data_IF_325557454680
#
_entry.id   IF_325557454680
#
_cell.length_a   1.000
_cell.length_b   1.000
_cell.length_c   1.000
_cell.angle_alpha   90.00
_cell.angle_beta   90.00
_cell.angle_gamma   90.00
#
_symmetry.space_group_name_H-M   'P 1'
#
loop_
_entity.id
_entity.type
_entity.pdbx_description
1 polymer ?
#
# COMPACT_ATOMS: atom_id res chain seq x y z
N UNK A 1 5.68 -19.62 2.68
CA UNK A 1 4.17 -18.84 2.51
C UNK A 1 4.36 -17.22 2.84
N UNK A 2 4.11 -16.68 1.74
CA UNK A 2 3.91 -14.85 2.15
C UNK A 2 2.99 -14.28 2.98
N UNK A 3 3.14 -12.94 3.97
CA UNK A 3 2.47 -12.37 4.85
C UNK A 3 0.85 -12.20 4.28
N UNK A 4 0.61 -12.19 2.75
CA UNK A 4 -0.47 -12.42 2.19
C UNK A 4 -1.75 -13.75 2.14
N UNK A 5 -0.45 -14.50 1.97
CA UNK A 5 -1.15 -15.64 2.05
C UNK A 5 -0.90 -16.48 3.10
N UNK A 6 -0.80 -15.96 4.13
CA UNK A 6 -0.42 -16.59 5.69
C UNK A 6 -2.17 -16.38 6.04
N UNK A 7 -2.81 -17.21 6.85
CA UNK A 7 -4.25 -16.98 6.94
C UNK A 7 -4.17 -16.69 8.53
N UNK A 8 -3.12 -16.36 9.43
CA UNK A 8 -3.09 -15.84 10.65
C UNK A 8 -2.44 -14.24 10.78
N UNK A 9 -2.21 -13.93 9.15
CA UNK A 9 -1.16 -12.77 9.17
C UNK A 9 -3.05 -11.54 9.06
N UNK A 10 -2.87 -10.60 10.20
CA UNK A 10 -3.41 -9.31 10.04
C UNK A 10 -3.81 -8.59 8.50
N UNK A 11 -2.70 -8.55 7.91
CA UNK A 11 -3.49 -7.92 6.54
C UNK A 11 -4.31 -9.12 5.87
N UNK A 12 -3.86 -10.44 5.73
CA UNK A 12 -4.79 -11.08 5.07
C UNK A 12 -6.46 -11.28 5.58
N UNK A 13 -6.31 -11.28 6.91
CA UNK A 13 -7.59 -11.54 7.68
C UNK A 13 -8.36 -9.94 7.50
N UNK A 14 -7.46 -8.93 7.11
CA UNK A 14 -8.05 -8.04 6.73
C UNK A 14 -8.76 -8.03 5.52
N UNK A 15 -8.15 -8.70 4.78
CA UNK A 15 -8.37 -8.50 3.14
C UNK A 15 -9.26 -9.47 3.19
N UNK A 16 -9.66 -10.60 3.44
CA UNK A 16 -10.66 -11.25 3.93
C UNK A 16 -12.24 -10.88 4.23
N UNK A 17 -12.03 -9.96 5.67
CA UNK A 17 -12.90 -9.45 5.91
C UNK A 17 -13.58 -8.45 5.10
N UNK A 18 -13.14 -7.83 4.53
CA UNK A 18 -13.31 -6.67 3.42
C UNK A 18 -14.15 -7.17 2.40
N UNK A 19 -13.39 -8.55 1.68
CA UNK A 19 -14.22 -9.14 0.25
C UNK A 19 -15.14 -9.67 1.02
N UNK A 20 -15.56 -10.32 2.35
CA UNK A 20 -16.90 -10.92 2.76
C UNK A 20 -17.67 -9.64 3.30
N UNK A 21 -17.56 -8.55 3.14
CA UNK A 21 -18.49 -7.33 3.92
C UNK A 21 -18.45 -7.38 5.62
N UNK A 22 -17.40 -7.74 6.06
CA UNK A 22 -17.41 -8.12 7.41
C UNK A 22 -16.89 -6.64 7.78
N UNK A 23 -17.77 -5.46 7.79
CA UNK A 23 -17.18 -4.32 8.35
C UNK A 23 -16.69 -4.01 10.08
N UNK A 24 -17.40 -4.79 10.86
CA UNK A 24 -17.04 -4.55 11.83
C UNK A 24 -15.86 -5.25 12.60
N UNK A 25 -15.92 -6.71 11.93
CA UNK A 25 -14.67 -7.11 12.17
C UNK A 25 -13.26 -6.45 11.88
N UNK A 26 -13.49 -5.65 9.99
CA UNK A 26 -12.67 -5.37 9.26
C UNK A 26 -12.17 -4.18 10.45
N UNK A 27 -13.10 -3.40 10.81
CA UNK A 27 -12.84 -2.04 11.98
C UNK A 27 -11.80 -2.43 12.84
N UNK A 28 -12.56 -3.74 13.53
CA UNK A 28 -11.64 -3.90 14.97
C UNK A 28 -9.89 -4.49 14.54
N UNK A 29 -9.69 -5.25 13.47
CA UNK A 29 -8.64 -5.02 12.61
C UNK A 29 -7.53 -3.99 12.46
N UNK A 30 -8.55 -3.04 12.26
CA UNK A 30 -7.89 -1.69 11.82
C UNK A 30 -7.74 -0.64 13.11
N UNK A 31 -8.09 -1.07 14.83
CA UNK A 31 -7.36 -1.00 15.93
C UNK A 31 -9.02 -0.49 16.41
N UNK A 32 -9.99 -0.66 15.85
CA UNK A 32 -11.60 0.06 16.22
C UNK A 32 -11.86 1.17 15.81
N UNK A 33 -12.95 1.30 15.85
CA UNK A 33 -13.56 2.85 15.52
C UNK A 33 -13.13 4.16 15.98
N UNK A 34 -12.01 4.05 17.30
CA UNK A 34 -11.43 5.49 17.67
C UNK A 34 -10.33 5.62 17.52
N UNK A 35 -9.92 4.46 16.71
CA UNK A 35 -8.42 4.59 16.56
C UNK A 35 -8.01 5.58 15.99
N UNK A 36 -7.17 6.27 16.10
CA UNK A 36 -6.25 7.73 15.61
C UNK A 36 -5.61 6.81 13.64
N UNK A 37 -5.62 7.58 12.31
CA UNK A 37 -5.00 6.83 11.77
C UNK A 37 -3.88 6.77 11.94
N UNK A 38 -2.35 7.33 12.32
CA UNK A 38 -1.42 7.50 12.85
C UNK A 38 -1.07 6.05 13.74
N UNK A 39 -1.97 5.60 14.66
CA UNK A 39 -1.97 4.56 15.49
C UNK A 39 -2.45 2.63 14.95
N UNK A 40 -2.95 3.06 13.24
CA UNK A 40 -3.78 1.99 13.25
C UNK A 40 -2.97 0.87 12.33
N UNK A 41 -3.01 -0.30 13.09
CA UNK A 41 -1.86 -1.43 12.96
C UNK A 41 -1.55 -1.42 11.67
N UNK A 42 -2.50 -1.77 10.55
CA UNK A 42 -2.30 -2.12 9.04
C UNK A 42 -2.34 -0.26 8.51
N UNK A 43 -0.96 -0.30 8.21
CA UNK A 43 -0.45 1.37 7.78
C UNK A 43 -0.36 1.26 5.96
N UNK A 44 -0.47 2.04 4.93
CA UNK A 44 -0.32 2.38 3.96
C UNK A 44 1.52 2.47 3.69
N UNK A 45 1.92 1.43 2.46
CA UNK A 45 3.71 1.83 2.00
C UNK A 45 3.36 3.04 0.98
N UNK A 46 4.11 4.40 1.24
CA UNK A 46 4.14 4.87 -0.23
C UNK A 46 5.91 4.32 -0.88
N UNK A 47 5.73 4.22 -1.76
CA UNK A 47 7.25 4.69 -3.12
C UNK A 47 7.31 5.89 -3.62
N UNK A 48 8.40 6.22 -3.64
CA UNK A 48 8.84 7.29 -4.26
C UNK A 48 9.15 6.92 -5.53
N UNK A 49 9.00 8.45 -6.46
CA UNK A 49 9.35 7.79 -8.40
C UNK A 49 10.38 8.14 -8.14
N UNK A 50 11.42 7.55 -8.66
CA UNK A 50 13.34 7.66 -8.56
C UNK A 50 13.25 7.47 -9.87
N UNK A 51 14.07 8.47 -10.70
CA UNK A 51 14.79 7.93 -11.92
C UNK A 51 16.30 6.52 -11.53
N UNK A 52 15.96 5.34 -12.06
CA UNK A 52 17.21 4.68 -11.17
C UNK A 52 18.24 5.01 -11.99
N UNK A 53 18.51 5.71 -13.48
CA UNK A 53 19.85 6.18 -14.11
C UNK A 53 20.50 7.50 -13.24
N UNK A 54 20.05 8.39 -12.31
CA UNK A 54 20.28 9.51 -12.15
C UNK A 54 19.80 9.60 -10.67
N UNK A 55 19.31 8.79 -10.20
CA UNK A 55 18.79 8.68 -8.63
C UNK A 55 18.27 10.19 -8.18
N UNK A 56 17.44 10.92 -9.19
CA UNK A 56 16.58 12.05 -9.09
C UNK A 56 15.40 11.66 -8.70
N UNK A 57 14.57 12.35 -8.29
CA UNK A 57 13.23 12.29 -7.83
C UNK A 57 12.39 12.72 -9.42
N UNK A 58 11.44 11.85 -10.14
CA UNK A 58 11.26 12.27 -11.23
C UNK A 58 10.39 13.29 -11.07
N UNK A 59 9.79 14.37 -11.72
CA UNK A 59 8.81 15.52 -12.35
C UNK A 59 7.59 14.67 -12.87
N UNK A 60 6.67 15.23 -12.15
CA UNK A 60 5.03 15.19 -13.28
C UNK A 60 5.17 16.00 -14.32
N UNK A 61 4.08 16.29 -14.77
CA UNK A 61 4.07 16.48 -16.08
C UNK A 61 4.32 18.20 -16.18
N UNK A 62 3.92 18.88 -14.67
CA UNK A 62 4.20 19.95 -14.84
C UNK A 62 5.33 20.54 -14.10
N UNK A 63 6.86 19.64 -14.26
CA UNK A 63 7.85 20.44 -13.74
C UNK A 63 7.96 20.13 -11.75
N UNK A 64 7.19 19.60 -11.29
CA UNK A 64 7.11 19.60 -9.82
C UNK A 64 7.69 18.01 -9.60
N UNK A 65 8.18 17.78 -8.18
CA UNK A 65 8.43 16.52 -8.16
C UNK A 65 7.07 15.73 -7.21
N UNK A 66 7.07 14.72 -8.76
CA UNK A 66 5.94 13.97 -8.50
C UNK A 66 5.88 13.63 -6.93
N UNK A 67 4.90 13.62 -6.38
CA UNK A 67 4.30 12.83 -5.26
C UNK A 67 4.32 11.44 -5.14
N UNK A 68 4.44 11.25 -3.60
CA UNK A 68 4.61 9.72 -3.42
C UNK A 68 3.21 8.46 -3.64
N UNK A 69 3.62 7.42 -4.80
CA UNK A 69 2.74 6.54 -4.83
C UNK A 69 2.37 5.47 -3.62
N UNK A 70 1.53 5.08 -3.55
CA UNK A 70 1.08 3.70 -2.48
C UNK A 70 1.50 3.07 -3.38
N UNK A 71 2.35 2.01 -2.47
CA UNK A 71 2.97 0.65 -2.97
C UNK A 71 2.51 -0.49 -2.30
N UNK A 72 1.87 -0.70 -1.40
CA UNK A 72 1.52 -1.28 -1.02
C UNK A 72 1.09 -1.40 0.61
N UNK A 73 0.99 -2.33 1.66
CA UNK A 73 0.68 -2.34 3.01
C UNK A 73 1.72 -2.80 3.43
N UNK A 74 1.42 -2.55 5.49
CA UNK A 74 2.55 -2.70 5.87
C UNK A 74 1.66 -2.86 7.49
N UNK A 75 2.48 -3.93 8.21
CA UNK A 75 2.27 -4.78 9.44
C UNK A 75 3.08 -5.15 9.78
N UNK A 76 3.22 -4.38 11.17
CA UNK A 76 4.82 -5.22 12.19
C UNK A 76 5.93 -4.71 11.94
N UNK A 77 6.29 -4.30 10.77
CA UNK A 77 7.62 -3.81 9.97
C UNK A 77 7.78 -5.15 8.70
N UNK A 78 6.78 -5.65 8.20
CA UNK A 78 6.40 -6.59 7.49
C UNK A 78 5.47 -5.58 6.12
N UNK A 79 6.15 -5.55 5.14
CA UNK A 79 5.66 -4.68 4.00
C UNK A 79 5.76 -5.76 2.93
N UNK A 80 4.12 -5.68 2.22
CA UNK A 80 3.85 -6.36 1.03
C UNK A 80 3.57 -5.43 -0.28
N UNK A 81 3.93 -5.78 -1.31
CA UNK A 81 3.17 -4.96 -2.45
C UNK A 81 2.17 -5.88 -2.38
N UNK A 82 1.09 -4.57 -2.84
CA UNK A 82 -0.44 -4.74 -3.29
C UNK A 82 -0.38 -4.41 -4.40
N UNK A 83 0.66 -3.54 -5.05
CA UNK A 83 0.27 -3.15 -6.50
C UNK A 83 1.82 -3.42 -7.55
N UNK A 84 1.70 -5.10 -7.44
CA UNK A 84 2.61 -5.27 -8.85
C UNK A 84 3.38 -4.94 -9.86
N UNK A 85 2.47 -4.15 -10.44
CA UNK A 85 2.39 -4.06 -11.63
C UNK A 85 2.11 -2.12 -12.02
N UNK A 86 2.73 -2.00 -13.09
CA UNK A 86 2.84 -0.03 -13.35
C UNK A 86 2.99 -0.25 -14.73
N UNK A 87 2.27 0.72 -15.39
CA UNK A 87 1.48 1.33 -16.88
C UNK A 87 2.76 2.24 -16.88
N UNK A 88 3.16 2.42 -18.07
CA UNK A 88 3.73 3.63 -19.03
C UNK A 88 2.94 4.04 -20.35
N UNK A 89 2.71 5.04 -20.85
CA UNK A 89 2.53 5.62 -21.95
C UNK A 89 3.37 5.62 -22.74
N UNK A 90 3.64 4.95 -23.66
CA UNK A 90 4.73 5.26 -24.66
C UNK A 90 4.14 6.02 -26.09
N UNK A 91 4.37 6.65 -26.24
CA UNK A 91 4.20 7.12 -28.43
C UNK A 91 4.24 5.85 -29.02
N UNK A 92 2.73 5.35 -30.29
CA UNK A 92 2.99 4.08 -30.87
C UNK A 92 3.93 4.16 -31.69
N UNK A 93 5.07 3.38 -32.31
CA UNK A 93 5.89 3.40 -32.99
C UNK A 93 5.41 3.12 -34.57
#
# INVERSE_FOLDING_TARGET
MTPLEDPESLIELGRKAADDSKWDEYMKLMGGHDCARKDRPIKLVYKESVDISTGVLKENQYGEIKAQSIYGLEHDNVRINTRPHTWEISRAS
#
